data_IF_051794662092
#
_entry.id   IF_051794662092
#
_cell.length_a   1.000
_cell.length_b   1.000
_cell.length_c   1.000
_cell.angle_alpha   90.00
_cell.angle_beta   90.00
_cell.angle_gamma   90.00
#
_symmetry.space_group_name_H-M   'P 1'
#
loop_
_entity.id
_entity.type
_entity.pdbx_description
1 polymer ?
#
# COMPACT_ATOMS: atom_id res chain seq x y z
N UNK A 1 -56.19 10.40 42.51
CA UNK A 1 -56.25 9.25 41.74
C UNK A 1 -54.87 9.34 40.63
N UNK A 2 -54.57 9.09 40.41
CA UNK A 2 -52.79 9.51 39.98
C UNK A 2 -52.65 8.28 38.59
N UNK A 3 -52.69 8.96 37.64
CA UNK A 3 -52.32 8.10 36.39
C UNK A 3 -52.53 8.34 35.39
N UNK A 4 -51.27 8.71 34.01
CA UNK A 4 -50.15 8.82 33.55
C UNK A 4 -49.59 8.86 32.34
N UNK A 5 -48.93 10.46 32.59
CA UNK A 5 -48.44 11.21 31.23
C UNK A 5 -47.82 9.91 30.43
N UNK A 6 -47.92 9.49 29.37
CA UNK A 6 -47.21 8.68 28.25
C UNK A 6 -46.32 9.51 27.79
N UNK A 7 -45.22 10.35 28.21
CA UNK A 7 -43.79 10.40 27.65
C UNK A 7 -43.16 9.25 27.22
N UNK A 8 -43.75 9.00 25.11
CA UNK A 8 -42.66 8.26 24.29
C UNK A 8 -41.42 8.55 24.55
N UNK A 9 -40.84 7.67 24.59
CA UNK A 9 -39.51 8.24 24.92
C UNK A 9 -38.85 7.64 23.57
N UNK A 10 -37.80 8.60 23.33
CA UNK A 10 -37.60 8.75 21.92
C UNK A 10 -36.69 7.72 22.44
N UNK A 11 -36.44 6.31 22.21
CA UNK A 11 -35.64 5.51 22.26
C UNK A 11 -34.28 6.05 21.28
N UNK A 12 -33.74 5.89 20.97
CA UNK A 12 -32.41 6.39 20.45
C UNK A 12 -31.92 5.07 20.58
N UNK A 13 -31.81 4.96 19.06
CA UNK A 13 -31.91 3.39 18.36
C UNK A 13 -29.76 3.75 19.07
N UNK A 14 -29.83 2.64 19.61
CA UNK A 14 -28.11 2.20 20.18
C UNK A 14 -27.52 1.53 19.15
N UNK A 15 -28.41 1.36 18.22
CA UNK A 15 -27.48 0.32 16.96
C UNK A 15 -26.89 1.19 15.44
N UNK A 16 -26.77 2.31 15.82
CA UNK A 16 -26.04 2.55 14.51
C UNK A 16 -24.78 1.94 14.59
N UNK A 17 -24.75 0.71 14.14
CA UNK A 17 -23.73 -0.40 13.99
C UNK A 17 -23.05 0.75 12.87
N UNK A 18 -21.95 0.90 12.88
CA UNK A 18 -21.52 1.78 11.51
C UNK A 18 -21.35 0.63 10.82
N UNK A 19 -22.00 0.73 10.15
CA UNK A 19 -22.50 -0.50 8.91
C UNK A 19 -21.02 -0.26 8.17
N UNK A 20 -19.85 -0.83 7.78
CA UNK A 20 -18.70 -1.02 7.69
C UNK A 20 -19.25 -0.70 6.05
N UNK A 21 -18.36 0.13 5.78
CA UNK A 21 -18.35 0.95 4.30
C UNK A 21 -17.38 0.64 3.51
N UNK A 22 -17.26 0.33 2.11
CA UNK A 22 -16.59 -0.15 1.31
C UNK A 22 -16.33 0.31 0.20
N UNK A 23 -15.41 0.59 0.01
CA UNK A 23 -15.41 1.58 -1.39
C UNK A 23 -14.26 1.53 -2.29
N UNK A 24 -14.62 1.07 -3.66
CA UNK A 24 -13.21 1.70 -4.78
C UNK A 24 -12.82 2.99 -4.84
N UNK A 25 -11.59 3.37 -4.84
CA UNK A 25 -11.01 4.52 -4.80
C UNK A 25 -9.89 4.24 -6.23
N UNK A 26 -10.56 5.59 -6.90
CA UNK A 26 -9.23 5.48 -8.21
C UNK A 26 -8.29 6.24 -7.18
N UNK A 27 -6.80 6.61 -6.91
CA UNK A 27 -5.72 7.31 -7.01
C UNK A 27 -5.45 8.28 -7.91
N UNK A 28 -4.51 9.11 -7.48
CA UNK A 28 -3.97 9.93 -8.26
C UNK A 28 -3.27 10.07 -9.61
N UNK A 29 -2.84 8.36 -9.24
CA UNK A 29 -1.48 7.99 -10.04
C UNK A 29 -2.54 6.56 -11.02
N UNK A 30 -3.63 7.08 -10.53
CA UNK A 30 -4.96 5.66 -11.36
C UNK A 30 -4.68 4.16 -10.78
N UNK A 31 -4.52 4.49 -9.73
CA UNK A 31 -4.66 2.98 -8.95
C UNK A 31 -6.40 3.35 -8.41
N UNK A 32 -6.42 1.80 -8.75
CA UNK A 32 -7.92 1.16 -8.19
C UNK A 32 -7.55 0.75 -7.27
N UNK A 33 -7.91 1.14 -5.65
CA UNK A 33 -8.17 0.43 -4.82
C UNK A 33 -9.34 -0.30 -3.95
N UNK A 34 -9.46 -1.22 -3.26
CA UNK A 34 -10.74 -1.69 -2.60
C UNK A 34 -10.26 -1.05 -0.87
N UNK A 35 -11.33 0.11 -0.14
CA UNK A 35 -10.85 0.77 1.37
C UNK A 35 -11.99 0.34 2.09
N UNK A 36 -11.90 -0.38 3.11
CA UNK A 36 -12.89 -0.37 4.16
C UNK A 36 -12.79 1.63 4.98
N UNK A 37 -14.07 2.32 4.99
CA UNK A 37 -14.00 3.60 5.57
C UNK A 37 -13.94 3.21 7.39
N UNK A 38 -12.98 4.03 7.89
CA UNK A 38 -12.85 3.71 9.45
C UNK A 38 -13.47 5.34 9.91
N UNK A 39 -13.18 6.23 9.38
CA UNK A 39 -13.47 7.81 9.82
C UNK A 39 -13.25 8.74 8.98
N UNK A 40 -13.85 10.19 9.13
CA UNK A 40 -13.58 10.96 8.92
C UNK A 40 -12.85 12.30 9.33
N UNK A 41 -11.86 12.73 8.57
CA UNK A 41 -10.97 13.64 10.07
C UNK A 41 -10.98 15.13 9.06
N UNK A 42 -10.77 16.33 9.63
CA UNK A 42 -10.21 17.65 8.75
C UNK A 42 -9.35 17.47 7.58
N UNK A 43 -8.65 16.54 7.30
CA UNK A 43 -7.35 16.25 6.46
C UNK A 43 -7.71 15.34 5.47
N UNK A 44 -9.05 14.83 5.69
CA UNK A 44 -8.92 13.73 4.65
C UNK A 44 -10.04 12.51 5.54
N UNK A 45 -9.98 11.39 4.58
CA UNK A 45 -10.83 10.07 5.15
C UNK A 45 -9.87 9.39 5.23
N UNK A 46 -9.87 8.85 6.41
CA UNK A 46 -9.20 7.24 6.63
C UNK A 46 -9.60 6.18 6.44
N UNK A 47 -9.04 5.41 5.68
CA UNK A 47 -9.30 4.03 4.80
C UNK A 47 -8.70 2.38 5.23
N UNK A 48 -8.99 1.63 5.89
CA UNK A 48 -8.09 0.83 5.81
C UNK A 48 -8.41 -0.12 4.12
N UNK A 49 -7.37 -0.31 3.62
CA UNK A 49 -6.67 -1.20 2.74
C UNK A 49 -6.10 -2.48 3.53
N UNK A 50 -5.66 -3.49 2.39
CA UNK A 50 -4.81 -4.69 3.23
C UNK A 50 -3.95 -4.71 3.73
N UNK A 51 -3.21 -3.39 3.19
CA UNK A 51 -1.43 -3.64 3.40
C UNK A 51 -1.51 -2.49 4.88
N UNK A 52 -2.55 -1.90 5.15
CA UNK A 52 -2.92 -1.16 6.19
C UNK A 52 -3.89 0.13 6.23
N UNK A 53 -3.47 1.17 7.28
CA UNK A 53 -4.33 2.16 7.25
C UNK A 53 -3.80 3.72 6.48
N UNK A 54 -4.43 4.24 4.91
CA UNK A 54 -4.50 5.29 4.26
C UNK A 54 -4.76 6.27 4.88
N UNK A 55 -4.61 8.11 4.39
CA UNK A 55 -5.37 9.02 4.33
C UNK A 55 -5.56 9.10 3.24
N UNK A 56 -6.85 9.33 2.72
CA UNK A 56 -7.13 10.03 1.46
C UNK A 56 -7.57 11.28 1.73
N UNK A 57 -6.78 12.12 0.46
CA UNK A 57 -7.62 13.50 0.17
C UNK A 57 -8.99 13.85 -0.08
N UNK A 58 -9.77 14.74 0.31
CA UNK A 58 -11.07 14.88 -0.03
C UNK A 58 -11.48 14.74 -1.97
N UNK A 59 -10.26 15.22 -2.24
CA UNK A 59 -10.18 15.50 -4.08
C UNK A 59 -10.41 13.92 -4.59
N UNK A 60 -9.65 13.10 -3.92
CA UNK A 60 -9.73 11.55 -4.41
C UNK A 60 -11.04 11.03 -3.97
N UNK A 61 -11.69 11.64 -3.48
CA UNK A 61 -13.17 11.17 -2.36
C UNK A 61 -14.49 11.12 -3.60
N UNK A 62 -13.96 11.97 -4.75
CA UNK A 62 -14.87 12.51 -5.61
C UNK A 62 -15.69 11.07 -6.35
N UNK A 63 -14.68 10.53 -6.74
CA UNK A 63 -14.71 9.41 -7.59
C UNK A 63 -15.23 8.00 -6.82
N UNK A 64 -15.04 7.88 -5.85
CA UNK A 64 -15.32 6.97 -4.76
C UNK A 64 -16.68 6.11 -5.17
N UNK A 65 -16.78 4.86 -5.57
CA UNK A 65 -17.46 3.75 -5.71
C UNK A 65 -17.83 2.54 -4.54
N UNK A 66 -19.22 2.90 -4.15
CA UNK A 66 -19.68 1.59 -3.31
C UNK A 66 -19.00 0.16 -3.69
N UNK A 67 -18.33 -0.85 -3.53
CA UNK A 67 -18.36 -2.26 -3.57
C UNK A 67 -18.55 -3.17 -1.85
N UNK A 68 -18.74 -4.15 -2.43
CA UNK A 68 -19.52 -5.31 -1.47
C UNK A 68 -18.07 -5.56 -0.79
N UNK A 69 -18.61 -6.10 0.85
CA UNK A 69 -17.38 -6.45 1.44
C UNK A 69 -16.52 -7.74 1.23
N UNK A 70 -16.99 -8.84 0.01
CA UNK A 70 -16.41 -9.94 -0.74
C UNK A 70 -15.56 -9.63 -1.73
N UNK A 71 -15.49 -8.30 -2.80
CA UNK A 71 -15.00 -7.37 -3.75
C UNK A 71 -13.47 -6.84 -2.66
N UNK A 72 -13.80 -6.62 -1.84
CA UNK A 72 -12.73 -5.96 -0.70
C UNK A 72 -11.98 -6.72 -0.26
N UNK A 73 -12.50 -8.48 0.42
CA UNK A 73 -11.65 -9.72 0.77
C UNK A 73 -11.01 -10.03 -0.18
N UNK A 74 -11.57 -9.91 -1.60
CA UNK A 74 -10.69 -10.59 -2.91
C UNK A 74 -9.67 -10.27 -3.63
N UNK A 75 -9.33 -9.28 -3.57
CA UNK A 75 -8.25 -8.01 -3.87
C UNK A 75 -7.03 -8.60 -4.07
N UNK A 76 -6.66 -8.81 -4.66
CA UNK A 76 -5.39 -9.12 -5.35
C UNK A 76 -4.21 -8.47 -4.39
N UNK A 77 -3.27 -9.30 -3.59
CA UNK A 77 -2.19 -9.05 -2.83
C UNK A 77 -1.40 -8.15 -3.97
N UNK A 78 -0.86 -6.81 -3.28
CA UNK A 78 0.41 -6.12 -4.18
C UNK A 78 1.82 -6.44 -4.16
N UNK A 79 2.29 -6.49 -5.23
CA UNK A 79 3.46 -7.02 -5.33
C UNK A 79 4.73 -5.23 -4.83
N UNK A 80 5.49 -5.40 -3.90
CA UNK A 80 6.42 -4.62 -4.02
C UNK A 80 7.72 -5.26 -4.18
N UNK A 81 9.00 -4.79 -5.02
CA UNK A 81 10.04 -5.53 -5.37
C UNK A 81 11.33 -4.28 -4.38
N UNK A 82 11.71 -4.79 -3.80
CA UNK A 82 12.59 -4.48 -2.94
C UNK A 82 14.23 -4.91 -3.37
N UNK A 83 14.89 -3.59 -3.95
CA UNK A 83 16.21 -3.63 -4.44
C UNK A 83 17.20 -3.01 -3.16
N UNK A 84 17.59 -3.69 -2.10
CA UNK A 84 18.79 -3.18 -1.23
C UNK A 84 19.65 -3.92 -1.46
N UNK A 85 20.88 -3.25 -0.66
CA UNK A 85 22.15 -3.96 -0.69
C UNK A 85 21.96 -5.30 0.47
N UNK A 86 22.68 -6.09 -0.01
CA UNK A 86 22.61 -7.54 0.70
C UNK A 86 22.21 -7.26 2.31
N UNK A 87 23.28 -6.85 3.08
CA UNK A 87 23.33 -6.44 4.33
C UNK A 87 22.38 -5.84 4.64
N UNK A 88 21.06 -5.43 4.21
CA UNK A 88 19.72 -4.93 4.73
C UNK A 88 18.91 -5.61 4.49
N UNK A 89 19.11 -6.82 3.45
CA UNK A 89 18.03 -7.11 2.82
C UNK A 89 16.77 -7.89 3.82
N UNK A 90 17.44 -8.74 4.89
CA UNK A 90 16.77 -9.34 5.68
C UNK A 90 16.32 -8.39 6.99
N UNK A 91 16.40 -7.58 7.24
CA UNK A 91 15.26 -6.21 7.92
C UNK A 91 15.01 -5.80 7.21
N UNK A 92 15.02 -5.26 5.99
CA UNK A 92 13.87 -4.94 5.42
C UNK A 92 12.46 -5.80 4.90
N UNK A 93 13.13 -6.73 4.25
CA UNK A 93 11.89 -7.78 3.81
C UNK A 93 11.65 -8.34 5.45
N UNK A 94 11.54 -8.30 6.40
CA UNK A 94 11.23 -8.70 7.67
C UNK A 94 10.24 -7.78 8.06
N UNK A 95 10.89 -6.61 7.65
CA UNK A 95 9.36 -5.45 8.01
C UNK A 95 8.23 -5.49 6.77
N UNK A 96 9.21 -5.67 5.69
CA UNK A 96 7.84 -5.86 4.93
C UNK A 96 6.79 -6.97 4.44
N UNK A 97 7.35 -8.19 5.24
CA UNK A 97 6.31 -9.29 5.69
C UNK A 97 5.34 -8.83 6.90
N UNK A 98 5.67 -8.12 7.13
CA UNK A 98 4.64 -8.13 8.65
C UNK A 98 3.64 -7.23 7.86
N UNK A 99 3.51 -6.80 6.85
CA UNK A 99 2.39 -6.80 5.78
C UNK A 99 1.69 -7.71 5.03
N UNK A 100 0.28 -8.00 6.06
CA UNK A 100 -0.17 -9.30 5.15
C UNK A 100 -0.69 -9.21 3.52
N UNK A 101 -0.74 -8.28 2.93
CA UNK A 101 -1.10 -8.22 1.80
C UNK A 101 0.08 -7.76 0.98
N UNK A 102 1.13 -7.56 1.00
CA UNK A 102 2.32 -7.54 0.20
C UNK A 102 3.16 -8.65 0.02
N UNK A 103 3.20 -8.99 -1.46
CA UNK A 103 4.34 -10.39 -1.50
C UNK A 103 5.64 -9.02 -2.19
N UNK A 104 6.32 -9.67 -1.45
CA UNK A 104 7.79 -8.94 -1.56
C UNK A 104 8.42 -9.97 -2.01
N UNK A 105 9.34 -9.10 -3.24
CA UNK A 105 10.38 -9.53 -3.89
C UNK A 105 11.99 -9.09 -4.28
N UNK A 106 12.73 -9.87 -4.17
CA UNK A 106 13.98 -9.09 -3.72
C UNK A 106 15.25 -9.50 -5.43
N UNK A 107 15.41 -8.01 -5.39
CA UNK A 107 16.18 -7.91 -7.11
C UNK A 107 17.48 -8.45 -6.81
N UNK A 108 18.17 -9.40 -6.49
CA UNK A 108 19.92 -9.38 -5.90
C UNK A 108 20.19 -10.28 -6.90
N UNK A 109 19.94 -11.02 -7.81
CA UNK A 109 20.44 -12.24 -8.85
C UNK A 109 20.23 -13.42 -8.57
N UNK A 110 19.97 -13.53 -6.43
CA UNK A 110 19.75 -14.68 -6.27
C UNK A 110 17.88 -14.39 -5.45
N UNK A 111 17.08 -14.70 -6.66
CA UNK A 111 15.71 -14.45 -6.33
C UNK A 111 15.30 -15.28 -5.06
N UNK A 112 15.36 -14.87 -3.96
CA UNK A 112 14.65 -15.68 -2.72
C UNK A 112 13.01 -15.64 -3.45
N UNK A 113 12.97 -17.26 -3.67
CA UNK A 113 11.17 -17.24 -3.95
C UNK A 113 10.17 -16.25 -3.48
N UNK A 114 9.25 -15.85 -4.44
CA UNK A 114 8.18 -15.32 -3.36
C UNK A 114 7.79 -15.39 -2.36
N UNK A 115 7.52 -14.68 -0.96
CA UNK A 115 6.79 -15.63 0.04
C UNK A 115 5.29 -15.32 -0.08
N UNK A 116 4.68 -15.22 -1.30
CA UNK A 116 3.63 -15.00 -1.81
C UNK A 116 2.88 -15.79 -3.08
N UNK A 117 1.90 -15.85 -3.25
CA UNK A 117 1.00 -16.90 -4.67
C UNK A 117 1.18 -15.92 -5.97
N UNK A 118 2.12 -14.72 -6.33
CA UNK A 118 2.12 -14.26 -7.32
C UNK A 118 3.66 -13.88 -8.02
N UNK A 119 3.46 -14.77 -9.24
CA UNK A 119 4.64 -15.17 -10.03
C UNK A 119 4.60 -13.88 -10.88
N UNK A 120 5.52 -12.86 -11.23
CA UNK A 120 6.43 -12.06 -11.42
C UNK A 120 6.85 -12.44 -13.59
N UNK A 121 6.72 -13.62 -13.59
CA UNK A 121 7.39 -14.03 -14.53
C UNK A 121 8.61 -13.91 -15.36
N UNK A 122 9.23 -15.38 -15.75
CA UNK A 122 10.74 -15.39 -15.98
C UNK A 122 11.76 -13.87 -16.52
N UNK A 123 10.55 -13.18 -17.36
CA UNK A 123 11.21 -12.59 -18.60
C UNK A 123 11.44 -10.98 -17.34
N UNK A 124 10.28 -10.54 -16.81
CA UNK A 124 10.72 -9.56 -15.31
C UNK A 124 11.72 -9.95 -14.39
N UNK A 125 11.77 -11.17 -14.06
CA UNK A 125 12.41 -11.33 -12.74
C UNK A 125 14.04 -11.60 -13.44
N UNK A 126 14.48 -11.52 -15.26
CA UNK A 126 15.94 -11.35 -15.34
C UNK A 126 15.99 -9.68 -16.13
N UNK A 127 15.27 -9.06 -15.88
CA UNK A 127 15.26 -7.74 -16.28
C UNK A 127 15.36 -6.89 -15.18
N UNK A 128 14.96 -7.22 -14.00
CA UNK A 128 15.34 -6.76 -12.86
C UNK A 128 16.46 -7.08 -12.06
N UNK A 129 16.66 -8.59 -12.22
CA UNK A 129 18.13 -8.82 -11.72
C UNK A 129 19.22 -8.10 -11.92
N UNK A 130 19.49 -7.58 -13.74
CA UNK A 130 20.33 -6.31 -14.00
C UNK A 130 20.32 -5.37 -13.46
N UNK A 131 19.34 -5.09 -12.44
CA UNK A 131 19.34 -3.40 -12.29
C UNK A 131 20.21 -3.02 -10.35
N UNK A 132 20.31 -4.00 -9.82
CA UNK A 132 21.06 -3.81 -8.47
C UNK A 132 20.16 -3.24 -7.46
N UNK A 133 20.47 -1.84 -7.37
CA UNK A 133 19.28 -1.38 -6.06
C UNK A 133 18.89 -0.24 -7.02
N UNK A 134 18.98 -0.02 -8.39
CA UNK A 134 18.43 0.90 -8.44
C UNK A 134 17.04 1.05 -9.17
N UNK A 135 15.83 1.77 -8.40
CA UNK A 135 14.74 2.29 -8.61
C UNK A 135 13.88 2.57 -9.79
N UNK A 136 14.93 3.29 -10.59
CA UNK A 136 14.52 3.66 -12.17
C UNK A 136 14.42 2.71 -12.87
N UNK A 137 15.59 1.57 -12.65
CA UNK A 137 15.84 0.60 -13.72
C UNK A 137 14.82 -0.74 -13.29
N UNK A 138 14.63 -1.08 -12.24
CA UNK A 138 13.49 -1.83 -11.41
C UNK A 138 12.70 -1.46 -12.00
N UNK A 139 12.25 -0.20 -12.52
CA UNK A 139 10.59 0.34 -12.66
C UNK A 139 10.58 0.14 -14.18
N UNK A 140 11.65 0.35 -14.92
CA UNK A 140 11.89 0.22 -16.12
C UNK A 140 11.84 -1.38 -16.91
N UNK A 141 12.83 -1.76 -16.33
CA UNK A 141 12.25 -3.83 -15.95
C UNK A 141 10.62 -3.98 -15.95
N UNK A 142 9.95 -3.69 -15.41
CA UNK A 142 8.57 -3.87 -15.92
C UNK A 142 7.80 -3.07 -16.62
N UNK A 143 7.15 -3.97 -17.79
CA UNK A 143 6.92 -3.24 -19.09
C UNK A 143 5.49 -3.14 -18.60
N UNK A 144 4.62 -2.55 -19.50
CA UNK A 144 3.37 -1.90 -19.37
C UNK A 144 2.32 -3.18 -19.18
N UNK A 145 2.47 -4.39 -19.31
CA UNK A 145 1.50 -5.34 -19.09
C UNK A 145 1.84 -6.12 -17.49
N UNK A 146 3.09 -5.75 -16.52
CA UNK A 146 2.81 -6.45 -15.94
C UNK A 146 2.33 -6.39 -14.47
N UNK A 147 0.86 -5.67 -14.61
CA UNK A 147 0.21 -4.80 -13.92
C UNK A 147 1.19 -3.90 -13.09
N UNK A 148 0.63 -3.27 -11.59
CA UNK A 148 1.41 -1.75 -11.20
C UNK A 148 2.29 -2.60 -10.29
N UNK A 149 3.51 -2.35 -10.26
CA UNK A 149 4.27 -3.37 -9.40
C UNK A 149 4.75 -2.04 -8.20
N UNK A 150 4.59 -2.48 -7.07
CA UNK A 150 5.42 -1.35 -6.12
C UNK A 150 7.36 -1.55 -6.17
N UNK A 151 7.84 -0.35 -6.24
CA UNK A 151 9.40 -0.78 -6.33
C UNK A 151 9.82 0.04 -4.95
N UNK A 152 10.36 -0.47 -4.26
CA UNK A 152 11.15 -0.29 -3.17
C UNK A 152 12.92 -0.25 -3.20
N UNK A 153 13.57 0.86 -3.01
CA UNK A 153 15.13 0.86 -3.09
C UNK A 153 15.61 1.69 -2.09
N UNK A 154 16.20 1.00 -1.72
CA UNK A 154 17.09 1.93 -0.23
C UNK A 154 18.53 1.57 -0.42
N UNK A 155 18.95 2.57 -0.72
CA UNK A 155 20.34 3.30 -1.04
C UNK A 155 21.50 3.92 0.26
N UNK A 156 22.58 3.41 0.36
CA UNK A 156 23.60 4.35 0.98
C UNK A 156 23.35 5.68 0.63
N UNK A 157 23.35 6.97 1.22
CA UNK A 157 23.74 8.51 0.75
C UNK A 157 24.32 9.24 1.90
N UNK A 158 25.22 9.82 1.06
CA UNK A 158 25.68 11.28 2.46
C UNK A 158 25.68 10.85 3.98
N UNK A 159 26.19 9.83 4.67
CA UNK A 159 26.74 8.97 5.79
C UNK A 159 25.25 8.36 6.41
N UNK A 160 23.93 8.58 5.48
CA UNK A 160 22.60 7.55 5.89
C UNK A 160 22.65 7.19 4.91
N UNK A 161 21.26 7.16 4.57
CA UNK A 161 20.10 6.40 3.42
C UNK A 161 19.03 6.82 2.70
N UNK A 162 18.58 6.50 1.81
CA UNK A 162 17.33 7.34 0.70
C UNK A 162 17.02 5.54 0.26
N UNK A 163 15.96 5.86 0.86
CA UNK A 163 14.69 5.19 0.59
C UNK A 163 13.56 6.09 -0.45
N UNK A 164 13.82 5.05 -1.55
CA UNK A 164 12.59 5.33 -2.82
C UNK A 164 11.96 4.76 -2.46
N UNK A 165 10.54 4.97 -3.66
CA UNK A 165 9.03 4.29 -3.65
C UNK A 165 8.95 4.62 -4.95
N UNK A 166 8.93 3.79 -6.14
CA UNK A 166 7.95 4.21 -7.27
C UNK A 166 7.11 3.17 -7.47
N UNK A 167 6.28 3.38 -8.55
CA UNK A 167 5.23 2.30 -9.07
C UNK A 167 5.80 2.13 -10.45
N UNK A 168 6.01 1.11 -11.36
CA UNK A 168 5.84 0.73 -12.33
C UNK A 168 4.98 1.20 -13.54
N UNK A 169 5.60 1.71 -14.09
CA UNK A 169 4.80 2.24 -15.52
C UNK A 169 3.98 3.67 -15.39
N UNK A 170 4.81 4.23 -14.06
CA UNK A 170 4.67 5.79 -14.13
C UNK A 170 5.91 6.46 -13.77
N UNK A 171 5.78 7.65 -13.73
CA UNK A 171 6.69 8.20 -13.92
C UNK A 171 7.17 8.71 -11.88
N UNK A 172 6.34 8.57 -11.05
CA UNK A 172 6.17 9.01 -10.09
C UNK A 172 7.66 8.05 -9.06
N UNK A 173 8.50 9.06 -8.55
CA UNK A 173 8.82 8.57 -7.59
C UNK A 173 9.30 9.61 -6.28
N UNK A 174 9.42 8.49 -5.24
CA UNK A 174 9.23 9.71 -4.14
C UNK A 174 10.75 8.94 -3.42
N UNK A 175 11.46 10.16 -2.95
CA UNK A 175 12.91 9.75 -2.27
C UNK A 175 12.37 10.18 -0.89
N UNK A 176 12.91 9.68 0.08
CA UNK A 176 13.18 10.10 1.72
C UNK A 176 14.50 9.93 2.13
N UNK A 177 15.68 10.86 2.05
CA UNK A 177 16.36 10.83 2.75
C UNK A 177 16.22 10.26 4.42
N UNK A 178 17.03 9.13 5.15
CA UNK A 178 17.01 8.81 6.84
C UNK A 178 18.13 8.47 7.19
N UNK A 179 17.92 8.97 8.27
CA UNK A 179 19.54 8.36 9.03
C UNK A 179 19.43 6.62 8.99
N UNK A 180 18.13 6.32 9.34
CA UNK A 180 18.07 4.51 9.16
C UNK A 180 16.55 4.13 8.71
N UNK A 181 16.58 3.38 7.52
CA UNK A 181 15.35 3.02 7.15
C UNK A 181 14.60 1.85 8.36
N UNK A 182 13.12 2.72 8.50
CA UNK A 182 12.30 1.97 9.38
C UNK A 182 11.08 1.86 9.14
N UNK A 183 10.00 1.06 9.41
CA UNK A 183 8.96 0.56 9.05
C UNK A 183 7.76 1.73 8.64
N UNK A 184 8.07 2.85 9.14
CA UNK A 184 7.39 3.92 9.05
C UNK A 184 7.63 4.81 8.34
N UNK A 185 9.29 4.75 7.67
CA UNK A 185 9.54 5.38 6.50
C UNK A 185 9.45 4.91 5.09
N UNK A 186 9.73 3.02 5.29
CA UNK A 186 9.13 2.59 4.18
C UNK A 186 8.42 2.33 3.46
N UNK A 187 6.85 2.57 4.87
CA UNK A 187 5.34 2.72 4.26
C UNK A 187 5.46 3.99 3.72
N UNK A 188 5.74 5.09 4.41
CA UNK A 188 5.49 6.15 3.46
C UNK A 188 6.20 6.57 2.43
N UNK A 189 7.41 5.87 1.75
CA UNK A 189 7.50 6.14 0.55
C UNK A 189 6.78 4.98 -0.50
N UNK A 190 6.87 3.80 -0.26
CA UNK A 190 5.52 3.15 -0.66
C UNK A 190 3.99 4.25 -0.47
N UNK A 191 3.85 4.78 0.09
CA UNK A 191 2.57 5.04 0.09
C UNK A 191 2.11 6.19 -0.50
N UNK A 192 3.23 6.98 -0.74
CA UNK A 192 3.41 8.39 -1.26
C UNK A 192 3.71 8.42 -2.60
N UNK A 193 4.54 7.53 -3.42
CA UNK A 193 5.23 7.07 -5.16
C UNK A 193 3.64 6.27 -5.68
#
# INVERSE_FOLDING_TARGET
MIAWLALGALAQDPASEVRRQYREVELVDGRVLMAEVLATRADGMVVAVPQGEIVLSYEVLLDMRPVDAAAYASQPPWVSVVAVPAEHRAQITALLDAFPSLVVWTADGTIGEPAGPVDLGEAEQTAIRGCGTSAACVRGAFGQGAGRTWVVTVSPEGGGFVVEGALSGTDTLIRVPVAYPTDAVVWTALHQA
#
